data_IF_757438782526
#
_entry.id   IF_757438782526
#
_cell.length_a   1.000
_cell.length_b   1.000
_cell.length_c   1.000
_cell.angle_alpha   90.00
_cell.angle_beta   90.00
_cell.angle_gamma   90.00
#
_symmetry.space_group_name_H-M   'P 1'
#
loop_
_entity.id
_entity.type
_entity.pdbx_description
1 polymer ?
#
# COMPACT_ATOMS: atom_id res chain seq x y z
N UNK A 1 -6.51 9.03 14.15
CA UNK A 1 -6.39 9.55 12.99
C UNK A 1 -4.96 8.61 12.60
N UNK A 2 -4.81 7.46 11.47
CA UNK A 2 -3.26 6.80 10.99
C UNK A 2 -2.97 7.57 9.82
N UNK A 3 -1.84 7.61 10.12
CA UNK A 3 -0.83 8.80 8.87
C UNK A 3 0.35 8.14 8.64
N UNK A 4 0.21 7.51 7.31
CA UNK A 4 1.68 7.13 6.24
C UNK A 4 3.30 7.65 7.14
N UNK A 5 3.39 7.13 7.05
CA UNK A 5 4.90 7.64 6.85
C UNK A 5 6.07 7.43 5.79
N UNK A 6 6.48 6.12 5.69
CA UNK A 6 6.48 5.83 4.18
C UNK A 6 5.78 4.56 3.54
N UNK A 7 5.98 4.49 2.63
CA UNK A 7 5.33 2.85 1.65
C UNK A 7 6.76 3.05 0.96
N UNK A 8 6.55 0.97 0.49
CA UNK A 8 7.70 0.44 -0.29
C UNK A 8 6.76 -0.89 -1.09
N UNK A 9 6.86 -1.39 -2.22
CA UNK A 9 6.58 -2.23 -3.55
C UNK A 9 7.09 -3.31 -2.87
N UNK A 10 6.71 -4.18 -2.55
CA UNK A 10 7.15 -5.36 -1.83
C UNK A 10 7.16 -6.27 -3.30
N UNK A 11 7.82 -7.61 -3.08
CA UNK A 11 7.55 -8.88 -4.36
C UNK A 11 5.70 -8.95 -4.17
N UNK A 12 5.25 -10.07 -4.86
CA UNK A 12 4.17 -10.90 -4.89
C UNK A 12 2.65 -9.98 -4.35
N UNK A 13 2.82 -8.26 -5.24
CA UNK A 13 2.07 -7.68 -5.08
C UNK A 13 1.21 -6.98 -3.76
N UNK A 14 2.25 -6.66 -2.75
CA UNK A 14 2.19 -6.50 -1.60
C UNK A 14 2.98 -5.36 -1.35
N UNK A 15 2.39 -4.31 -0.40
CA UNK A 15 2.99 -3.21 0.19
C UNK A 15 3.34 -2.78 1.51
N UNK A 16 4.34 -2.75 2.03
CA UNK A 16 4.79 -2.03 3.36
C UNK A 16 4.62 -0.58 3.29
N UNK A 17 3.81 -0.80 4.57
CA UNK A 17 3.50 0.60 4.80
C UNK A 17 4.06 1.01 6.06
N UNK A 18 4.45 2.18 6.84
CA UNK A 18 5.56 2.36 7.70
C UNK A 18 4.46 3.64 8.57
N UNK A 19 3.63 3.13 9.26
CA UNK A 19 2.59 4.55 9.79
C UNK A 19 3.22 5.56 11.00
N UNK A 20 2.78 6.55 11.31
CA UNK A 20 4.02 7.39 12.33
C UNK A 20 3.71 7.07 13.93
N UNK A 21 3.18 6.38 13.66
CA UNK A 21 3.25 5.67 15.42
C UNK A 21 4.23 4.82 15.17
N UNK A 22 5.11 4.41 14.32
CA UNK A 22 6.34 3.65 14.22
C UNK A 22 5.74 2.28 13.82
N UNK A 23 4.21 1.82 13.67
CA UNK A 23 3.69 0.37 12.93
C UNK A 23 4.24 0.21 11.61
N UNK A 24 4.00 -1.03 11.50
CA UNK A 24 4.99 -1.57 10.27
C UNK A 24 3.89 -2.60 9.61
N UNK A 25 2.91 -2.13 8.55
CA UNK A 25 2.05 -3.25 8.14
C UNK A 25 2.22 -3.68 6.70
N UNK A 26 1.48 -4.55 6.45
CA UNK A 26 1.64 -5.11 5.27
C UNK A 26 0.24 -5.44 4.40
N UNK A 27 0.36 -5.20 3.38
CA UNK A 27 -0.84 -5.40 2.54
C UNK A 27 -0.97 -5.81 1.51
N UNK A 28 -1.65 -6.64 0.80
CA UNK A 28 -1.65 -7.45 0.36
C UNK A 28 -3.00 -7.04 -0.98
N UNK A 29 -2.66 -6.72 -2.06
CA UNK A 29 -2.98 -6.25 -3.03
C UNK A 29 -3.59 -7.02 -4.58
N UNK A 30 -2.97 -8.26 -3.99
CA UNK A 30 -3.58 -9.37 -4.83
C UNK A 30 -5.39 -9.49 -5.30
N UNK A 31 -6.30 -9.14 -4.24
CA UNK A 31 -7.54 -9.39 -4.34
C UNK A 31 -7.82 -8.18 -5.67
N UNK A 32 -6.84 -7.60 -5.50
CA UNK A 32 -7.59 -6.12 -5.80
C UNK A 32 -7.30 -6.27 -7.80
N UNK A 33 -6.13 -7.00 -8.27
CA UNK A 33 -5.80 -7.09 -9.28
C UNK A 33 -6.82 -7.40 -10.34
N UNK A 34 -8.13 -7.78 -9.90
CA UNK A 34 -9.03 -8.06 -11.18
C UNK A 34 -10.20 -6.57 -11.19
N UNK A 35 -9.69 -5.46 -10.43
CA UNK A 35 -11.29 -4.53 -10.18
C UNK A 35 -10.66 -3.55 -10.51
N UNK A 36 -11.50 -2.98 -11.54
CA UNK A 36 -11.50 -1.85 -12.42
C UNK A 36 -10.33 -0.96 -12.35
N UNK A 37 -9.68 0.09 -11.92
CA UNK A 37 -8.66 0.76 -12.04
C UNK A 37 -7.44 0.19 -11.94
N UNK A 38 -7.50 -0.41 -10.37
CA UNK A 38 -6.29 -1.59 -9.78
C UNK A 38 -6.07 -3.03 -10.74
N UNK A 39 -6.71 -2.75 -12.39
CA UNK A 39 -5.87 -4.10 -13.30
C UNK A 39 -4.66 -3.09 -13.83
N UNK A 40 -4.30 -2.30 -13.03
CA UNK A 40 -3.15 -1.22 -13.68
C UNK A 40 -2.16 -1.86 -12.78
N UNK A 41 -2.99 -2.06 -11.71
CA UNK A 41 -1.27 -2.96 -10.78
C UNK A 41 -0.65 -3.94 -11.26
N UNK A 42 -1.12 -4.77 -12.40
CA UNK A 42 -0.65 -6.22 -12.61
C UNK A 42 0.63 -6.08 -13.51
N UNK A 43 1.20 -4.23 -14.15
CA UNK A 43 1.90 -4.38 -14.53
C UNK A 43 3.12 -3.85 -13.36
N UNK A 44 4.16 -5.10 -13.37
CA UNK A 44 4.85 -4.58 -11.91
C UNK A 44 6.04 -3.25 -11.91
N UNK A 45 5.82 -2.96 -13.12
CA UNK A 45 6.77 -1.63 -12.73
C UNK A 45 5.52 -0.39 -12.32
N UNK A 46 4.65 -0.65 -12.85
CA UNK A 46 3.38 0.40 -12.34
C UNK A 46 3.34 0.21 -11.12
N UNK A 47 2.93 -0.81 -10.23
CA UNK A 47 2.98 -0.74 -9.13
C UNK A 47 3.87 -0.87 -8.46
N UNK A 48 5.39 -1.11 -8.56
CA UNK A 48 6.22 -0.21 -8.36
C UNK A 48 6.69 1.29 -7.56
N UNK A 49 6.09 1.64 -8.58
CA UNK A 49 5.44 3.72 -8.62
C UNK A 49 4.74 4.13 -7.82
N UNK A 50 4.86 3.08 -6.55
CA UNK A 50 3.86 3.29 -5.94
C UNK A 50 4.18 4.41 -4.86
N UNK A 51 3.61 5.95 -4.35
CA UNK A 51 4.46 6.86 -3.94
C UNK A 51 3.50 7.36 -2.50
N UNK A 52 3.37 7.85 -2.03
CA UNK A 52 2.83 8.71 -0.61
C UNK A 52 2.41 9.83 -1.40
N UNK A 53 1.36 10.47 -1.06
CA UNK A 53 0.57 12.08 -1.12
C UNK A 53 -0.06 12.67 -0.04
N UNK A 54 0.31 12.99 0.47
CA UNK A 54 -0.25 14.09 1.93
C UNK A 54 -0.63 12.45 2.46
N UNK A 55 -1.78 12.04 3.16
CA UNK A 55 -2.15 10.92 3.73
C UNK A 55 -2.73 10.15 3.25
N UNK A 56 -2.18 9.46 1.91
CA UNK A 56 -2.73 8.64 1.08
C UNK A 56 -1.42 8.29 0.57
N UNK A 57 -1.75 6.46 -0.25
CA UNK A 57 -0.68 6.43 -1.16
C UNK A 57 -1.55 6.38 -2.47
N UNK A 58 -0.50 6.25 -3.64
CA UNK A 58 -1.01 6.34 -4.99
C UNK A 58 -0.17 5.79 -5.84
N UNK A 59 -0.79 5.60 -6.48
CA UNK A 59 -0.24 4.72 -7.88
C UNK A 59 -0.97 5.77 -9.56
N UNK A 60 0.30 6.47 -9.76
CA UNK A 60 -0.31 7.32 -10.79
C UNK A 60 -1.25 8.71 -10.84
N UNK A 61 -2.43 8.67 -11.39
CA UNK A 61 -3.52 9.92 -10.69
C UNK A 61 -4.63 9.26 -10.90
N UNK A 62 -5.07 7.75 -11.15
CA UNK A 62 -6.20 7.22 -10.79
C UNK A 62 -6.52 6.35 -9.72
N UNK A 63 -5.34 6.20 -9.06
CA UNK A 63 -5.71 4.79 -7.89
C UNK A 63 -4.94 5.49 -6.62
N UNK A 64 -5.99 5.29 -5.78
CA UNK A 64 -5.25 5.37 -4.15
C UNK A 64 -5.95 5.17 -2.99
N UNK A 65 -5.03 5.39 -1.90
CA UNK A 65 -5.94 4.32 -1.10
C UNK A 65 -5.77 5.52 -0.01
N UNK A 66 -6.42 5.21 1.30
CA UNK A 66 -6.56 6.38 2.10
C UNK A 66 -5.61 5.69 3.05
N UNK A 67 -5.06 6.17 3.90
CA UNK A 67 -4.34 5.73 5.39
C UNK A 67 -5.56 4.55 6.63
N UNK A 68 -6.66 5.22 6.72
CA UNK A 68 -7.32 4.70 7.34
C UNK A 68 -7.59 3.54 7.05
N UNK A 69 -8.20 3.07 5.55
CA UNK A 69 -8.55 1.94 4.93
C UNK A 69 -7.39 0.66 4.97
N UNK A 70 -6.09 1.40 4.96
CA UNK A 70 -4.90 0.63 4.92
C UNK A 70 -4.55 0.02 6.17
N UNK A 71 -5.05 0.74 7.21
CA UNK A 71 -4.51 0.17 8.25
C UNK A 71 -5.68 -0.84 8.85
N UNK A 72 -6.73 -0.38 8.80
CA UNK A 72 -8.08 -1.73 8.88
C UNK A 72 -7.48 -3.11 8.10
N UNK A 73 -6.99 -2.87 7.26
CA UNK A 73 -7.23 -3.95 6.14
C UNK A 73 -6.02 -4.44 5.98
N UNK A 74 -5.03 -4.10 6.37
CA UNK A 74 -3.57 -4.60 6.60
C UNK A 74 -3.54 -5.51 7.90
N UNK A 75 -1.88 -6.07 7.53
CA UNK A 75 -1.13 -6.78 8.89
C UNK A 75 -0.27 -6.31 9.23
N UNK A 76 -0.02 -6.64 10.51
CA UNK A 76 1.46 -6.09 10.69
C UNK A 76 2.02 -6.74 10.99
N UNK A 77 3.82 -6.08 10.13
CA UNK A 77 4.88 -7.08 9.59
C UNK A 77 5.48 -6.84 10.91
N UNK A 78 5.77 -8.02 11.52
CA UNK A 78 6.83 -8.39 12.36
C UNK A 78 8.39 -9.02 11.83
N UNK A 79 9.23 -8.13 12.74
CA UNK A 79 10.79 -8.04 11.84
C UNK A 79 11.39 -9.16 12.89
N UNK A 80 10.77 -9.20 14.10
CA UNK A 80 11.63 -9.98 14.81
C UNK A 80 11.28 -11.99 14.49
N UNK A 81 10.50 -12.15 13.55
CA UNK A 81 11.07 -13.71 13.16
C UNK A 81 11.96 -14.36 12.78
#
# INVERSE_FOLDING_TARGET
MNRIKEVQALENYQILVVFDNGEKRIKDMKPYLEKGVFKKLKDEDFFKSVKLAFETISWGDEIDLCADSIYETSTIYNENK
#
